data_IF_288610409910
#
_entry.id   IF_288610409910
#
_cell.length_a   1.000
_cell.length_b   1.000
_cell.length_c   1.000
_cell.angle_alpha   90.00
_cell.angle_beta   90.00
_cell.angle_gamma   90.00
#
_symmetry.space_group_name_H-M   'P 1'
#
loop_
_entity.id
_entity.type
_entity.pdbx_description
1 polymer ?
#
# COMPACT_ATOMS: atom_id res chain seq x y z
N UNK A 1 -54.20 -26.23 -33.31
CA UNK A 1 -53.33 -25.26 -34.02
C UNK A 1 -52.72 -24.91 -33.47
N UNK A 2 -51.14 -24.16 -33.57
CA UNK A 2 -50.20 -23.98 -32.77
C UNK A 2 -49.64 -22.17 -32.61
N UNK A 3 -48.57 -22.23 -31.68
CA UNK A 3 -47.81 -21.41 -31.68
C UNK A 3 -47.16 -20.72 -30.71
N UNK A 4 -46.19 -20.75 -29.76
CA UNK A 4 -44.75 -20.53 -30.23
C UNK A 4 -43.64 -20.66 -29.07
N UNK A 5 -42.85 -21.56 -29.60
CA UNK A 5 -41.50 -21.70 -28.41
C UNK A 5 -40.73 -20.26 -27.86
N UNK A 6 -40.70 -20.54 -26.96
CA UNK A 6 -39.05 -20.03 -26.61
C UNK A 6 -38.14 -20.58 -25.58
N UNK A 7 -37.68 -22.28 -25.50
CA UNK A 7 -36.95 -22.06 -24.95
C UNK A 7 -35.56 -21.62 -24.94
N UNK A 8 -34.94 -21.39 -23.74
CA UNK A 8 -33.79 -20.45 -23.61
C UNK A 8 -32.72 -20.64 -22.46
N UNK A 9 -31.96 -21.98 -22.88
CA UNK A 9 -30.90 -22.52 -22.46
C UNK A 9 -29.85 -21.62 -22.64
N UNK A 10 -29.60 -20.55 -21.61
CA UNK A 10 -28.56 -19.84 -21.86
C UNK A 10 -27.14 -20.65 -21.13
N UNK A 11 -26.71 -21.37 -21.96
CA UNK A 11 -25.44 -21.96 -22.03
C UNK A 11 -24.23 -20.89 -21.64
N UNK A 12 -23.59 -20.74 -20.60
CA UNK A 12 -22.74 -19.58 -20.02
C UNK A 12 -21.62 -20.81 -20.26
N UNK A 13 -21.30 -20.68 -20.64
CA UNK A 13 -19.43 -21.32 -21.39
C UNK A 13 -18.65 -20.31 -20.85
N UNK A 14 -17.82 -20.19 -19.69
CA UNK A 14 -17.02 -19.49 -18.92
C UNK A 14 -15.87 -19.38 -19.50
N UNK A 15 -15.39 -18.17 -20.18
CA UNK A 15 -14.23 -17.97 -20.96
C UNK A 15 -13.08 -18.26 -19.59
N UNK A 16 -12.65 -19.22 -19.86
CA UNK A 16 -11.15 -19.94 -19.33
C UNK A 16 -10.08 -19.15 -20.10
N UNK A 17 -10.14 -17.39 -19.32
CA UNK A 17 -8.85 -17.32 -19.43
C UNK A 17 -8.26 -16.11 -18.10
N UNK A 18 -7.22 -16.10 -17.67
CA UNK A 18 -6.73 -15.43 -16.17
C UNK A 18 -6.76 -14.02 -16.95
N UNK A 19 -7.60 -13.18 -16.90
CA UNK A 19 -7.70 -11.96 -17.40
C UNK A 19 -7.32 -11.24 -15.89
N UNK A 20 -6.18 -10.50 -15.93
CA UNK A 20 -5.71 -9.56 -14.40
C UNK A 20 -6.31 -8.55 -15.20
N UNK A 21 -7.22 -7.75 -14.60
CA UNK A 21 -7.85 -6.45 -14.67
C UNK A 21 -6.52 -5.80 -14.21
N UNK A 22 -6.14 -4.54 -15.02
CA UNK A 22 -5.39 -3.54 -15.35
C UNK A 22 -6.15 -2.52 -15.07
N UNK A 23 -6.56 -1.29 -13.95
CA UNK A 23 -6.32 -0.55 -14.12
C UNK A 23 -5.73 0.81 -14.78
N UNK A 24 -6.24 1.41 -15.50
CA UNK A 24 -5.17 1.93 -16.57
C UNK A 24 -5.77 3.56 -16.46
N UNK A 25 -4.68 4.33 -16.81
CA UNK A 25 -4.74 5.83 -16.54
C UNK A 25 -3.85 6.18 -17.82
N UNK A 26 -4.00 7.36 -18.32
CA UNK A 26 -3.51 8.07 -19.98
C UNK A 26 -2.35 8.99 -19.33
N UNK A 27 -1.32 8.93 -20.26
CA UNK A 27 -0.02 10.02 -19.85
C UNK A 27 -0.54 10.81 -21.32
N UNK A 28 -0.73 10.00 -22.21
CA UNK A 28 -1.21 10.98 -23.27
C UNK A 28 -1.98 10.05 -24.11
N UNK A 29 -2.63 10.57 -25.51
CA UNK A 29 -3.79 9.39 -26.23
C UNK A 29 -3.65 8.74 -26.48
N UNK A 30 -2.06 8.03 -26.39
CA UNK A 30 -1.73 6.64 -26.38
C UNK A 30 -1.40 5.73 -25.86
N UNK A 31 -0.73 5.97 -24.59
CA UNK A 31 0.03 5.06 -24.13
C UNK A 31 -1.17 4.58 -22.92
N UNK A 32 -1.66 3.41 -23.13
CA UNK A 32 -2.24 3.10 -21.44
C UNK A 32 -1.54 2.63 -20.40
N UNK A 33 -0.89 2.83 -19.00
CA UNK A 33 0.12 2.07 -18.24
C UNK A 33 -0.95 2.23 -16.69
N UNK A 34 -0.41 0.92 -15.91
CA UNK A 34 -1.06 0.92 -14.45
C UNK A 34 -1.21 2.19 -13.82
N UNK A 35 -1.52 2.08 -12.92
CA UNK A 35 -1.85 3.54 -11.89
C UNK A 35 -0.69 3.51 -11.05
N UNK A 36 -0.19 2.57 -10.46
CA UNK A 36 0.99 2.62 -9.89
C UNK A 36 2.31 2.49 -10.78
N UNK A 37 2.35 3.27 -12.05
CA UNK A 37 3.35 3.32 -13.12
C UNK A 37 4.63 4.51 -12.34
N UNK A 38 3.71 5.74 -12.27
CA UNK A 38 4.49 6.90 -11.54
C UNK A 38 4.72 6.49 -10.06
N UNK A 39 4.51 5.42 -9.04
CA UNK A 39 4.77 5.16 -8.03
C UNK A 39 5.85 5.05 -7.60
N UNK A 40 6.98 6.36 -7.23
CA UNK A 40 8.07 5.55 -6.65
C UNK A 40 8.12 4.60 -5.74
N UNK A 41 7.08 4.68 -4.63
CA UNK A 41 6.67 3.47 -3.68
C UNK A 41 6.86 1.97 -4.29
N UNK A 42 6.14 2.19 -5.73
CA UNK A 42 6.11 0.86 -6.36
C UNK A 42 7.25 0.35 -7.31
N UNK A 43 8.02 1.80 -7.58
CA UNK A 43 9.19 1.03 -8.33
C UNK A 43 9.95 0.82 -7.80
N UNK A 44 10.23 1.49 -5.89
CA UNK A 44 11.23 0.69 -5.38
C UNK A 44 10.81 -0.87 -4.47
N UNK A 45 9.34 -0.96 -4.34
CA UNK A 45 8.75 -2.11 -3.86
C UNK A 45 8.99 -2.97 -5.33
N UNK A 46 8.97 -2.78 -6.57
CA UNK A 46 9.35 -4.24 -7.27
C UNK A 46 10.77 -4.26 -7.60
N UNK A 47 11.76 -3.38 -7.54
CA UNK A 47 13.05 -3.27 -7.59
C UNK A 47 13.40 -4.69 -6.50
N UNK A 48 12.78 -5.02 -5.69
CA UNK A 48 13.17 -6.30 -4.63
C UNK A 48 13.63 -7.44 -5.75
N UNK A 49 14.36 -8.42 -5.35
CA UNK A 49 14.69 -9.55 -5.88
C UNK A 49 14.13 -10.85 -5.38
N UNK A 50 13.82 -11.50 -6.42
CA UNK A 50 12.91 -12.67 -6.30
C UNK A 50 13.85 -14.34 -6.80
N UNK A 51 13.64 -14.67 -6.30
CA UNK A 51 14.42 -15.94 -7.10
C UNK A 51 13.68 -16.69 -8.07
N UNK A 52 14.65 -16.64 -9.38
CA UNK A 52 13.79 -17.21 -10.18
C UNK A 52 14.24 -18.34 -10.85
N UNK A 53 14.16 -19.62 -11.41
CA UNK A 53 14.58 -20.83 -11.86
C UNK A 53 14.69 -21.15 -13.16
N UNK A 54 15.71 -20.74 -13.89
CA UNK A 54 15.37 -21.15 -15.25
C UNK A 54 15.31 -22.20 -15.83
N UNK A 55 14.85 -22.75 -17.01
CA UNK A 55 14.61 -24.35 -17.45
C UNK A 55 15.89 -24.47 -18.84
N UNK A 56 15.96 -25.29 -19.02
CA UNK A 56 17.53 -25.68 -19.97
C UNK A 56 17.21 -25.05 -21.15
N UNK A 57 15.78 -24.29 -21.91
CA UNK A 57 15.73 -23.60 -23.32
C UNK A 57 15.39 -22.38 -22.67
N UNK A 58 15.87 -21.93 -21.57
CA UNK A 58 16.11 -20.43 -21.89
C UNK A 58 17.03 -19.77 -22.87
N UNK A 59 17.14 -18.58 -22.97
CA UNK A 59 17.95 -18.35 -24.52
C UNK A 59 19.32 -17.56 -23.44
N UNK A 60 20.35 -18.00 -24.03
CA UNK A 60 21.92 -17.47 -22.99
C UNK A 60 21.66 -15.91 -23.17
N UNK A 61 21.26 -14.98 -24.15
CA UNK A 61 21.55 -13.86 -24.29
C UNK A 61 20.41 -13.11 -22.67
N UNK A 62 19.75 -13.85 -22.33
CA UNK A 62 19.33 -13.42 -21.12
C UNK A 62 19.66 -12.83 -20.08
N UNK A 63 20.72 -13.69 -20.21
CA UNK A 63 21.76 -13.75 -18.60
C UNK A 63 22.52 -12.65 -18.49
N UNK A 64 23.20 -12.12 -19.44
CA UNK A 64 24.17 -10.70 -19.76
C UNK A 64 22.62 -9.23 -19.09
N UNK A 65 21.51 -9.77 -19.44
CA UNK A 65 20.65 -8.79 -19.12
C UNK A 65 20.49 -8.60 -17.30
N UNK A 66 20.64 -9.93 -17.24
CA UNK A 66 20.23 -10.15 -15.82
C UNK A 66 21.90 -9.93 -14.57
N UNK A 67 23.16 -9.49 -15.61
CA UNK A 67 24.34 -9.06 -15.16
C UNK A 67 24.82 -10.02 -14.79
N UNK A 68 24.40 -11.36 -15.10
CA UNK A 68 25.25 -13.27 -15.07
C UNK A 68 25.60 -13.10 -15.84
N UNK A 69 26.91 -13.93 -16.39
CA UNK A 69 27.21 -14.95 -17.19
C UNK A 69 26.56 -15.98 -17.39
N UNK A 70 26.40 -16.59 -18.87
CA UNK A 70 25.23 -17.38 -19.14
C UNK A 70 26.07 -18.49 -18.99
N UNK A 71 25.07 -19.67 -18.17
CA UNK A 71 25.97 -21.16 -17.66
C UNK A 71 26.09 -21.69 -18.95
N UNK A 72 27.39 -22.32 -19.38
CA UNK A 72 27.50 -23.25 -20.38
C UNK A 72 26.50 -24.47 -20.24
N UNK A 73 25.76 -25.14 -19.43
CA UNK A 73 25.07 -25.99 -19.52
C UNK A 73 24.30 -25.76 -18.15
N UNK A 74 23.19 -25.92 -18.56
CA UNK A 74 22.35 -25.73 -17.91
C UNK A 74 21.07 -26.95 -17.31
N UNK A 75 21.61 -27.65 -15.76
CA UNK A 75 21.32 -28.35 -15.52
C UNK A 75 19.63 -29.11 -15.54
N UNK A 76 19.47 -30.39 -15.29
CA UNK A 76 18.02 -31.05 -15.59
C UNK A 76 16.92 -30.31 -14.20
N UNK A 77 17.72 -29.50 -13.39
CA UNK A 77 17.35 -28.44 -12.11
C UNK A 77 16.55 -27.87 -12.31
N UNK A 78 17.47 -26.69 -13.64
CA UNK A 78 17.19 -25.64 -13.93
C UNK A 78 18.19 -24.68 -13.31
N UNK A 79 18.87 -23.70 -13.57
CA UNK A 79 19.58 -22.39 -13.16
C UNK A 79 18.92 -21.63 -12.08
N UNK A 80 19.44 -21.18 -10.93
CA UNK A 80 18.71 -20.30 -10.00
C UNK A 80 19.45 -19.13 -10.26
N UNK A 81 18.64 -17.82 -10.83
CA UNK A 81 19.01 -16.97 -10.17
C UNK A 81 18.20 -15.55 -9.98
N UNK A 82 18.48 -14.33 -9.44
CA UNK A 82 18.12 -13.21 -8.55
C UNK A 82 17.86 -12.71 -10.13
N UNK A 83 16.19 -12.02 -9.89
CA UNK A 83 15.69 -11.20 -10.83
C UNK A 83 14.84 -10.04 -10.08
N UNK A 84 15.05 -9.37 -10.23
CA UNK A 84 14.01 -8.19 -10.03
C UNK A 84 12.55 -8.68 -9.96
N UNK A 85 11.63 -7.82 -9.17
CA UNK A 85 10.42 -8.52 -8.96
C UNK A 85 9.60 -7.89 -10.38
N UNK A 86 9.77 -6.40 -10.95
CA UNK A 86 9.31 -6.30 -12.02
C UNK A 86 9.34 -7.05 -13.46
N UNK A 87 10.57 -7.65 -13.56
CA UNK A 87 10.85 -8.21 -14.61
C UNK A 87 10.06 -9.50 -14.66
N UNK A 88 9.60 -10.16 -13.55
CA UNK A 88 9.24 -11.59 -13.35
C UNK A 88 7.70 -12.19 -14.46
N UNK A 89 6.93 -11.19 -14.34
CA UNK A 89 5.45 -11.02 -15.62
C UNK A 89 6.56 -11.49 -16.87
N UNK A 90 7.30 -11.03 -17.18
CA UNK A 90 8.00 -11.15 -18.66
C UNK A 90 8.78 -12.10 -19.18
N UNK A 91 9.15 -12.83 -18.01
CA UNK A 91 9.69 -14.10 -18.33
C UNK A 91 9.58 -15.62 -17.56
N UNK A 92 7.62 -15.11 -17.20
CA UNK A 92 7.07 -16.15 -16.43
C UNK A 92 7.02 -17.59 -17.54
N UNK A 93 7.09 -17.12 -18.82
CA UNK A 93 7.24 -18.40 -19.70
C UNK A 93 8.21 -19.02 -19.96
N UNK A 94 9.16 -18.79 -19.18
CA UNK A 94 10.74 -19.42 -19.52
C UNK A 94 11.46 -19.72 -18.14
N UNK A 95 10.63 -19.10 -17.06
CA UNK A 95 11.33 -19.44 -16.10
C UNK A 95 10.26 -19.77 -14.65
N UNK A 96 10.82 -20.46 -13.88
CA UNK A 96 9.54 -20.60 -12.36
C UNK A 96 10.17 -19.80 -11.57
N UNK A 97 9.36 -18.95 -10.72
CA UNK A 97 9.53 -17.97 -9.88
C UNK A 97 9.52 -18.89 -8.25
N UNK A 98 10.06 -18.35 -7.49
CA UNK A 98 9.37 -19.14 -6.08
C UNK A 98 8.93 -18.08 -5.27
N UNK A 99 8.30 -17.87 -4.71
CA UNK A 99 7.47 -17.04 -3.49
C UNK A 99 8.53 -16.57 -2.67
N UNK A 100 8.69 -15.09 -2.40
CA UNK A 100 9.93 -14.73 -1.15
C UNK A 100 9.71 -15.15 -0.06
N UNK A 101 10.79 -15.54 0.61
CA UNK A 101 10.31 -16.05 2.17
C UNK A 101 10.16 -15.03 3.22
N UNK A 102 9.64 -14.13 2.71
CA UNK A 102 8.96 -12.98 3.40
C UNK A 102 7.41 -13.62 3.62
N UNK A 103 7.13 -14.17 2.88
CA UNK A 103 5.67 -14.65 2.26
C UNK A 103 5.36 -16.19 2.63
N UNK A 104 6.17 -16.83 2.79
CA UNK A 104 6.34 -18.44 3.05
C UNK A 104 5.19 -18.39 4.16
N UNK A 105 4.46 -19.94 4.05
CA UNK A 105 4.06 -20.28 5.07
C UNK A 105 4.38 -20.33 6.59
N UNK A 106 5.61 -20.21 7.10
CA UNK A 106 5.76 -19.71 8.11
C UNK A 106 5.82 -18.28 8.63
N UNK A 107 6.04 -17.52 7.86
CA UNK A 107 6.30 -15.62 8.47
C UNK A 107 4.40 -15.93 8.38
N UNK A 108 3.84 -16.19 7.03
CA UNK A 108 2.34 -16.01 7.35
C UNK A 108 1.73 -16.29 8.43
N UNK A 109 2.09 -17.59 9.25
CA UNK A 109 1.42 -17.78 10.44
C UNK A 109 1.88 -17.43 11.25
N UNK A 110 3.11 -16.56 11.60
CA UNK A 110 3.90 -15.99 12.64
C UNK A 110 2.96 -14.31 12.72
N UNK A 111 2.94 -13.94 11.16
CA UNK A 111 2.48 -12.71 11.35
C UNK A 111 0.50 -12.99 11.44
N UNK A 112 0.05 -13.64 11.09
CA UNK A 112 -1.61 -14.34 11.67
C UNK A 112 -1.57 -14.33 13.16
N UNK A 113 -0.49 -15.26 13.68
CA UNK A 113 -0.66 -15.34 15.06
C UNK A 113 -0.70 -13.74 16.05
N UNK A 114 0.08 -12.88 15.58
CA UNK A 114 0.72 -11.79 16.24
C UNK A 114 1.06 -10.69 15.12
N UNK A 115 0.72 -9.68 14.28
CA UNK A 115 1.53 -8.78 13.54
C UNK A 115 2.31 -8.23 14.12
N UNK A 116 1.43 -7.56 15.74
CA UNK A 116 2.08 -6.27 16.06
C UNK A 116 3.43 -6.21 17.13
N UNK A 117 4.14 -7.59 16.92
CA UNK A 117 5.18 -8.41 17.36
C UNK A 117 6.09 -8.57 16.25
N UNK A 118 6.04 -8.57 15.28
CA UNK A 118 6.75 -8.77 13.68
C UNK A 118 7.20 -6.81 13.38
N UNK A 119 8.58 -6.88 13.42
CA UNK A 119 9.43 -5.83 12.45
C UNK A 119 9.43 -5.94 11.20
N UNK A 120 7.83 -5.36 9.92
CA UNK A 120 8.04 -5.47 8.96
C UNK A 120 9.22 -4.47 8.18
N UNK A 121 9.40 -3.24 8.94
CA UNK A 121 10.45 -2.44 8.32
C UNK A 121 12.11 -3.15 8.37
N UNK A 122 11.90 -4.18 9.38
CA UNK A 122 13.54 -5.13 8.92
C UNK A 122 13.37 -6.40 7.92
N UNK A 123 12.02 -6.50 7.94
CA UNK A 123 11.32 -8.14 6.90
C UNK A 123 11.59 -7.57 5.80
N UNK A 124 10.50 -6.60 5.54
CA UNK A 124 10.57 -6.16 4.39
C UNK A 124 9.66 -4.62 4.13
N UNK A 125 10.88 -3.69 3.70
CA UNK A 125 10.15 -2.25 3.66
C UNK A 125 9.64 -1.87 3.02
N UNK A 126 8.67 -2.48 2.18
CA UNK A 126 7.79 -2.39 0.98
C UNK A 126 6.62 -3.36 0.97
N UNK A 127 6.75 -4.41 2.71
CA UNK A 127 5.86 -5.73 2.64
C UNK A 127 4.34 -5.32 1.80
N UNK A 128 3.02 -4.65 2.27
CA UNK A 128 2.17 -4.86 1.14
C UNK A 128 2.03 -4.45 0.04
N UNK A 129 2.98 -3.42 -0.46
CA UNK A 129 3.25 -2.87 -1.88
C UNK A 129 3.69 -4.14 -2.65
N UNK A 130 4.90 -4.87 -2.38
CA UNK A 130 5.65 -6.16 -2.65
C UNK A 130 4.25 -7.31 -2.40
N UNK A 131 3.54 -7.07 -1.87
CA UNK A 131 3.06 -8.62 -1.28
C UNK A 131 1.51 -8.71 -2.37
N UNK A 132 0.94 -7.43 -2.19
CA UNK A 132 0.08 -7.04 -3.39
C UNK A 132 0.26 -7.46 -4.89
N UNK A 133 1.66 -6.89 -5.07
CA UNK A 133 2.11 -7.24 -6.79
C UNK A 133 2.42 -9.12 -6.51
N UNK A 134 3.06 -9.58 -5.87
CA UNK A 134 3.35 -10.97 -6.03
C UNK A 134 1.87 -11.60 -5.66
N UNK A 135 0.95 -11.65 -5.26
CA UNK A 135 -0.84 -12.22 -5.42
C UNK A 135 -1.13 -11.86 -6.81
N UNK A 136 -0.42 -10.99 -7.55
CA UNK A 136 -1.19 -10.91 -9.22
C UNK A 136 0.03 -12.33 -9.94
N UNK A 137 0.90 -12.20 -9.35
CA UNK A 137 1.69 -13.31 -10.00
C UNK A 137 1.88 -14.91 -9.57
N UNK A 138 0.86 -14.88 -8.70
CA UNK A 138 1.23 -16.24 -8.11
C UNK A 138 -0.33 -16.94 -8.48
N UNK A 139 -0.77 -18.14 -8.79
CA UNK A 139 -1.62 -18.80 -8.84
C UNK A 139 -3.00 -18.80 -7.24
N UNK A 140 -4.12 -18.88 -7.58
CA UNK A 140 -5.29 -18.26 -6.73
C UNK A 140 -4.99 -18.57 -5.30
N UNK A 141 -4.78 -20.03 -5.26
CA UNK A 141 -4.92 -20.71 -3.41
C UNK A 141 -3.62 -20.39 -2.89
N UNK A 142 -2.89 -19.65 -3.27
CA UNK A 142 -1.16 -19.13 -3.05
C UNK A 142 -1.52 -17.76 -2.73
N UNK A 143 -1.86 -17.05 -3.82
CA UNK A 143 -2.10 -15.69 -3.86
C UNK A 143 -3.52 -15.51 -3.05
N UNK A 144 -5.01 -16.13 -2.62
CA UNK A 144 -5.35 -16.08 -1.46
C UNK A 144 -4.79 -16.16 -0.17
N UNK A 145 -4.25 -16.67 0.15
CA UNK A 145 -3.12 -17.19 1.51
C UNK A 145 -2.20 -15.66 2.08
N UNK A 146 -1.63 -14.92 0.66
CA UNK A 146 -0.80 -14.42 1.05
C UNK A 146 -1.89 -13.09 1.19
N UNK A 147 -2.74 -12.69 0.48
CA UNK A 147 -3.76 -11.44 0.70
C UNK A 147 -4.16 -11.63 1.92
N UNK A 148 -4.73 -13.01 2.77
CA UNK A 148 -5.27 -12.79 3.98
C UNK A 148 -4.18 -12.82 5.20
N UNK A 149 -2.73 -12.81 4.76
CA UNK A 149 -1.76 -12.73 6.01
C UNK A 149 -1.58 -10.97 5.70
N UNK A 150 -1.65 -10.71 4.51
CA UNK A 150 -1.49 -8.80 4.22
C UNK A 150 -2.44 -7.82 5.22
N UNK A 151 -4.05 -8.20 4.71
CA UNK A 151 -4.98 -7.93 5.54
C UNK A 151 -5.22 -8.15 6.70
N UNK A 152 -4.63 -9.41 7.30
CA UNK A 152 -4.65 -10.16 8.81
C UNK A 152 -3.66 -8.66 9.42
N UNK A 153 -2.54 -8.72 8.71
CA UNK A 153 -1.36 -7.82 9.36
C UNK A 153 -1.77 -6.39 9.68
N UNK A 154 -2.16 -6.22 8.48
CA UNK A 154 -3.10 -4.78 8.59
C UNK A 154 -3.94 -4.29 9.44
N UNK A 155 -5.04 -4.93 9.33
CA UNK A 155 -6.04 -5.07 10.66
C UNK A 155 -5.80 -5.27 11.99
N UNK A 156 -4.89 -6.08 12.80
CA UNK A 156 -4.30 -6.18 13.82
C UNK A 156 -3.18 -4.94 13.99
N UNK A 157 -2.76 -4.32 13.29
CA UNK A 157 -1.70 -2.80 13.71
C UNK A 157 -2.38 -1.50 13.48
N UNK A 158 -3.65 -1.40 12.93
CA UNK A 158 -3.87 -0.29 11.90
C UNK A 158 -4.35 0.69 13.79
N UNK A 159 -5.10 -0.23 14.81
CA UNK A 159 -5.46 0.04 15.65
C UNK A 159 -3.91 1.07 16.85
N UNK A 160 -3.24 0.28 16.86
CA UNK A 160 -1.98 0.32 17.53
C UNK A 160 -1.60 1.80 16.72
N UNK A 161 -1.32 1.91 15.25
CA UNK A 161 -0.68 2.75 14.83
C UNK A 161 -1.85 4.07 14.81
N UNK A 162 -2.68 4.35 15.00
CA UNK A 162 -3.94 5.38 15.34
C UNK A 162 -3.05 5.96 17.03
N UNK A 163 -3.26 4.69 17.52
CA UNK A 163 -3.52 5.46 19.27
C UNK A 163 -1.43 5.93 19.48
N UNK A 164 -0.57 5.29 18.96
CA UNK A 164 0.81 5.89 18.61
C UNK A 164 1.09 7.32 18.06
N UNK A 165 -0.06 7.39 16.70
CA UNK A 165 0.03 8.99 16.62
C UNK A 165 0.04 9.72 17.27
N UNK A 166 -1.65 9.75 18.28
CA UNK A 166 -2.08 10.52 18.92
C UNK A 166 -1.37 10.64 20.38
N UNK A 167 -0.76 10.02 20.80
CA UNK A 167 -0.10 9.90 22.21
C UNK A 167 1.74 10.03 22.41
N UNK A 168 2.48 9.70 21.36
CA UNK A 168 3.65 9.58 21.62
C UNK A 168 4.30 10.76 20.78
N UNK A 169 3.93 11.10 19.98
CA UNK A 169 4.64 11.78 18.94
C UNK A 169 6.13 11.09 18.33
N UNK A 170 6.24 10.26 18.77
CA UNK A 170 7.53 9.15 18.43
C UNK A 170 7.46 8.70 17.17
N UNK A 171 9.16 8.95 16.39
CA UNK A 171 9.09 8.32 15.20
C UNK A 171 8.66 6.66 14.93
N UNK A 172 7.59 6.66 13.72
CA UNK A 172 7.02 4.99 13.93
C UNK A 172 8.75 4.69 13.60
N UNK A 173 8.48 3.14 14.15
CA UNK A 173 9.51 2.79 14.43
C UNK A 173 8.90 0.52 14.21
N UNK A 174 9.44 0.08 12.90
CA UNK A 174 8.76 -1.06 12.89
C UNK A 174 7.70 -1.01 11.91
N UNK A 175 7.35 -0.44 11.65
CA UNK A 175 6.60 0.06 10.39
C UNK A 175 6.69 -0.43 8.77
N UNK A 176 6.32 -0.83 8.22
CA UNK A 176 5.98 -0.31 7.10
C UNK A 176 6.38 0.63 5.91
N UNK A 177 6.30 1.26 5.25
CA UNK A 177 5.93 2.59 4.12
C UNK A 177 4.77 2.94 4.11
N UNK A 178 3.99 2.05 3.51
CA UNK A 178 2.31 2.35 3.75
C UNK A 178 1.77 2.95 5.09
N UNK A 179 2.15 2.14 5.87
CA UNK A 179 2.00 2.31 7.69
C UNK A 179 2.86 3.92 7.98
N UNK A 180 4.23 3.74 7.66
CA UNK A 180 4.46 5.59 7.72
C UNK A 180 3.65 6.46 7.17
N UNK A 181 3.46 6.26 6.06
CA UNK A 181 2.64 7.16 5.51
C UNK A 181 1.33 7.39 6.22
N UNK A 182 0.40 6.44 6.78
CA UNK A 182 -1.01 6.57 7.22
C UNK A 182 -0.01 7.38 8.97
N UNK A 183 0.68 7.08 9.48
CA UNK A 183 0.93 7.59 10.74
C UNK A 183 1.50 9.04 10.31
N UNK A 184 2.06 9.16 9.55
CA UNK A 184 2.62 10.65 9.13
C UNK A 184 1.56 11.34 8.54
N UNK A 185 0.24 11.04 7.82
CA UNK A 185 -0.74 11.49 7.53
C UNK A 185 -1.83 11.71 8.73
N UNK A 186 -1.66 10.63 9.69
CA UNK A 186 -3.03 10.86 10.35
C UNK A 186 -2.28 11.99 11.68
N UNK A 187 -0.88 12.14 11.96
CA UNK A 187 0.10 13.00 12.62
C UNK A 187 0.26 14.29 12.53
N UNK A 188 0.39 14.93 10.84
CA UNK A 188 0.02 15.96 10.34
C UNK A 188 -1.71 16.70 10.18
N UNK A 189 -2.47 15.71 10.82
CA UNK A 189 -4.01 15.51 10.54
C UNK A 189 -4.52 16.35 11.98
N UNK A 190 -3.78 15.53 12.80
CA UNK A 190 -3.81 15.46 14.25
C UNK A 190 -3.52 16.78 15.11
N UNK A 191 -2.23 17.35 14.45
CA UNK A 191 -1.36 18.52 14.58
C UNK A 191 -2.25 19.66 14.33
N UNK A 192 -2.81 19.69 12.71
CA UNK A 192 -3.24 20.74 12.12
C UNK A 192 -4.92 21.09 12.79
N UNK A 193 -5.61 20.00 13.07
CA UNK A 193 -6.66 19.91 13.71
C UNK A 193 -6.12 20.70 15.30
N UNK A 194 -5.33 20.25 15.79
CA UNK A 194 -4.88 20.92 17.30
C UNK A 194 -4.68 22.80 17.07
N UNK A 195 -4.08 23.44 15.95
CA UNK A 195 -3.81 25.00 15.58
C UNK A 195 -4.89 25.12 15.21
N UNK A 196 -5.98 24.80 14.74
CA UNK A 196 -7.54 25.04 14.14
C UNK A 196 -8.05 25.13 15.17
N UNK A 197 -8.58 24.41 15.91
CA UNK A 197 -8.45 24.33 17.73
C UNK A 197 -8.54 25.81 18.42
N UNK A 198 -6.78 25.69 18.52
CA UNK A 198 -6.70 26.66 19.38
C UNK A 198 -6.81 28.42 18.61
N UNK A 199 -6.54 28.07 17.30
CA UNK A 199 -7.25 29.60 17.05
C UNK A 199 -8.31 29.71 17.17
N UNK A 200 -9.16 28.81 17.22
CA UNK A 200 -10.81 29.16 17.23
C UNK A 200 -10.87 29.70 19.07
N UNK A 201 -10.32 29.29 19.81
CA UNK A 201 -10.11 29.45 21.34
C UNK A 201 -9.80 31.04 21.60
N UNK A 202 -9.19 31.48 20.49
CA UNK A 202 -8.21 32.57 20.73
C UNK A 202 -8.97 33.85 20.19
N UNK A 203 -9.74 33.06 18.76
CA UNK A 203 -10.56 34.21 18.56
C UNK A 203 -12.32 34.33 19.36
N UNK A 204 -11.84 33.31 20.07
CA UNK A 204 -14.05 33.68 21.04
C UNK A 204 -13.39 34.08 22.19
N UNK A 205 -11.86 34.50 22.52
CA UNK A 205 -11.42 34.95 23.66
C UNK A 205 -10.95 36.09 23.69
N UNK A 206 -10.44 36.75 22.37
CA UNK A 206 -10.50 38.45 21.89
C UNK A 206 -12.04 38.61 21.51
N UNK A 207 -12.89 38.07 20.81
CA UNK A 207 -14.16 38.89 21.17
C UNK A 207 -14.62 38.80 22.27
N UNK A 208 -14.48 38.16 23.31
CA UNK A 208 -14.91 38.26 24.67
C UNK A 208 -14.28 39.43 24.95
N UNK A 209 -12.95 39.53 24.86
CA UNK A 209 -12.15 40.76 25.79
C UNK A 209 -12.35 41.78 25.20
N UNK A 210 -12.91 42.24 23.77
CA UNK A 210 -13.18 43.08 23.05
C UNK A 210 -14.77 43.55 23.94
N UNK A 211 -15.61 42.80 23.63
CA UNK A 211 -17.13 42.79 24.55
C UNK A 211 -16.77 43.41 26.03
N UNK A 212 -15.91 43.11 26.64
CA UNK A 212 -15.85 43.52 27.68
C UNK A 212 -15.11 45.25 27.86
N UNK A 213 -14.29 45.19 27.14
CA UNK A 213 -14.14 46.57 26.95
C UNK A 213 -15.03 47.84 26.79
N UNK A 214 -16.24 47.41 25.69
CA UNK A 214 -16.95 48.41 25.47
C UNK A 214 -18.13 48.52 26.61
N UNK A 215 -18.00 47.38 27.42
CA UNK A 215 -19.08 47.44 28.63
C UNK A 215 -18.45 48.46 29.96
N UNK A 216 -17.36 48.16 30.12
CA UNK A 216 -16.32 49.37 31.16
C UNK A 216 -16.44 50.44 30.65
N UNK A 217 -16.24 50.76 29.43
CA UNK A 217 -15.44 51.93 28.50
C UNK A 217 -17.19 52.64 28.93
N UNK A 218 -18.25 52.55 28.99
CA UNK A 218 -19.57 52.81 28.84
C UNK A 218 -20.08 53.61 30.37
N UNK A 219 -19.36 53.09 31.42
CA UNK A 219 -19.82 53.55 32.61
C UNK A 219 -18.56 54.78 33.38
N UNK A 220 -17.36 55.19 32.41
CA UNK A 220 -16.38 56.59 32.91
C UNK A 220 -17.27 57.01 32.06
N UNK A 221 -18.25 57.55 31.24
CA UNK A 221 -18.59 58.46 30.21
C UNK A 221 -19.90 59.27 31.12
N UNK A 222 -20.37 58.27 32.44
CA UNK A 222 -21.84 58.86 32.96
C UNK A 222 -21.20 59.80 34.01
N UNK A 223 -20.22 59.42 34.44
CA UNK A 223 -19.71 60.64 35.64
C UNK A 223 -19.33 61.99 35.71
N UNK A 224 -19.41 62.63 34.13
CA UNK A 224 -18.61 63.79 33.82
C UNK A 224 -19.63 64.90 33.77
N UNK A 225 -20.82 65.22 33.56
CA UNK A 225 -22.13 65.95 33.46
C UNK A 225 -22.84 66.06 35.00
N UNK A 226 -22.36 66.22 36.33
CA UNK A 226 -22.74 67.46 37.20
C UNK A 226 -21.57 67.83 37.69
N UNK A 227 -21.34 69.05 37.18
CA UNK A 227 -20.96 70.25 37.91
C UNK A 227 -21.34 72.05 37.25
N UNK A 228 -22.44 71.87 36.68
CA UNK A 228 -22.94 73.79 36.70
C UNK A 228 -23.94 73.96 37.12
#
# INVERSE_FOLDING_TARGET
MPSSSADCSADRSLPSSSSVIFQQFTIDQRHFVDEDYFSLESIFATNTNICCTFESKTPPALFPLLGRKAPEVISEKGYRANVPAWLVPAVDHICSFSVPTVYNSVNRDVIHAGAQSVNLEQLQRHYYTLGTFICRLVPGEQARHIALALLSAFTQRIGRIVCDCTNTGAKPTRLDETEKRIFWTMQRTEHRKGLWMGNRREDEGRHRRAAKRKHCGGISTLLSVKNC
#
